data_IF_075224755860
#
_entry.id   IF_075224755860
#
_cell.length_a   1.000
_cell.length_b   1.000
_cell.length_c   1.000
_cell.angle_alpha   90.00
_cell.angle_beta   90.00
_cell.angle_gamma   90.00
#
_symmetry.space_group_name_H-M   'P 1'
#
loop_
_entity.id
_entity.type
_entity.pdbx_description
1 polymer ?
#
# COMPACT_ATOMS: atom_id res chain seq x y z
N UNK A 1 -26.37 114.52 -58.45
CA UNK A 1 -26.27 113.54 -58.22
C UNK A 1 -25.41 113.18 -56.74
N UNK A 2 -26.60 112.31 -56.07
CA UNK A 2 -25.93 112.34 -54.78
C UNK A 2 -27.18 112.67 -53.61
N UNK A 3 -28.38 110.99 -53.47
CA UNK A 3 -29.32 110.87 -52.74
C UNK A 3 -29.03 110.59 -51.06
N UNK A 4 -29.22 111.08 -50.09
CA UNK A 4 -30.02 111.01 -48.69
C UNK A 4 -29.46 109.05 -48.29
N UNK A 5 -29.12 108.68 -46.91
CA UNK A 5 -28.86 107.59 -46.41
C UNK A 5 -29.62 108.21 -44.81
N UNK A 6 -31.09 107.74 -44.89
CA UNK A 6 -31.93 107.75 -43.62
C UNK A 6 -31.21 107.02 -42.52
N UNK A 7 -31.30 107.52 -41.19
CA UNK A 7 -31.27 106.59 -39.66
C UNK A 7 -32.01 105.39 -39.00
N UNK A 8 -31.36 104.21 -39.05
CA UNK A 8 -32.37 103.36 -38.76
C UNK A 8 -31.83 102.70 -37.19
N UNK A 9 -32.74 102.28 -36.38
CA UNK A 9 -32.43 102.32 -34.77
C UNK A 9 -31.41 101.20 -34.49
N UNK A 10 -30.76 101.30 -33.17
CA UNK A 10 -30.43 100.41 -32.34
C UNK A 10 -31.74 99.63 -31.54
N UNK A 11 -31.48 98.44 -31.37
CA UNK A 11 -32.16 97.50 -30.25
C UNK A 11 -31.01 96.56 -29.99
N UNK A 12 -31.09 96.90 -28.52
CA UNK A 12 -29.76 95.67 -27.71
C UNK A 12 -31.00 94.15 -27.50
N UNK A 13 -30.20 92.76 -27.43
CA UNK A 13 -30.83 91.65 -27.11
C UNK A 13 -29.50 91.05 -26.09
N UNK A 14 -29.07 90.91 -25.27
CA UNK A 14 -28.88 90.05 -24.40
C UNK A 14 -28.12 88.29 -24.47
N UNK A 15 -27.21 88.07 -24.72
CA UNK A 15 -26.39 86.93 -25.38
C UNK A 15 -26.24 86.40 -23.96
N UNK A 16 -26.91 84.87 -23.85
CA UNK A 16 -27.03 83.79 -23.04
C UNK A 16 -25.75 83.12 -23.11
N UNK A 17 -24.64 82.94 -21.87
CA UNK A 17 -23.56 82.10 -21.75
C UNK A 17 -23.69 80.57 -22.29
N UNK A 18 -22.66 79.87 -23.09
CA UNK A 18 -23.61 78.42 -23.03
C UNK A 18 -21.86 77.90 -22.30
N UNK A 19 -22.52 77.19 -21.25
CA UNK A 19 -20.91 76.43 -20.56
C UNK A 19 -21.02 75.22 -21.58
N UNK A 20 -19.84 75.43 -22.10
CA UNK A 20 -19.30 74.08 -22.48
C UNK A 20 -19.03 72.78 -21.26
N UNK A 21 -19.42 72.02 -21.03
CA UNK A 21 -19.34 71.21 -20.47
C UNK A 21 -18.05 70.14 -21.44
N UNK A 22 -17.25 70.00 -20.27
CA UNK A 22 -15.94 68.72 -21.01
C UNK A 22 -16.67 67.71 -20.67
N UNK A 23 -16.47 66.99 -21.75
CA UNK A 23 -16.85 65.57 -21.78
C UNK A 23 -15.91 64.51 -21.67
N UNK A 24 -16.23 63.84 -20.08
CA UNK A 24 -14.95 63.01 -19.56
C UNK A 24 -15.10 61.67 -20.58
N UNK A 25 -14.17 61.21 -21.65
CA UNK A 25 -14.09 60.20 -21.97
C UNK A 25 -13.68 59.30 -20.95
N UNK A 26 -14.55 58.54 -20.45
CA UNK A 26 -13.97 57.28 -19.75
C UNK A 26 -13.35 55.91 -20.48
N UNK A 27 -11.96 56.35 -20.15
CA UNK A 27 -11.12 55.16 -19.70
C UNK A 27 -11.79 54.10 -19.83
N UNK A 28 -11.85 52.89 -20.80
CA UNK A 28 -12.55 51.51 -20.59
C UNK A 28 -11.41 50.85 -19.14
N UNK A 29 -12.50 51.07 -18.60
CA UNK A 29 -12.30 50.24 -16.79
C UNK A 29 -12.03 48.73 -17.35
N UNK A 30 -11.05 48.16 -17.75
CA UNK A 30 -10.73 46.87 -17.72
C UNK A 30 -11.16 45.87 -16.83
N UNK A 31 -12.89 45.35 -16.80
CA UNK A 31 -13.32 44.56 -16.28
C UNK A 31 -12.48 43.28 -15.65
N UNK A 32 -11.54 43.35 -14.77
CA UNK A 32 -10.43 42.01 -14.81
C UNK A 32 -11.41 41.36 -14.24
N UNK A 33 -11.11 39.84 -15.15
CA UNK A 33 -11.75 38.57 -15.56
C UNK A 33 -11.17 37.88 -13.75
N UNK A 34 -12.34 37.63 -12.72
CA UNK A 34 -11.66 37.26 -11.58
C UNK A 34 -11.21 35.94 -11.96
N UNK A 35 -10.06 36.07 -11.50
CA UNK A 35 -9.07 34.60 -11.93
C UNK A 35 -8.70 34.02 -10.45
N UNK A 36 -8.67 32.86 -10.07
CA UNK A 36 -7.94 32.08 -8.95
C UNK A 36 -6.48 31.31 -8.89
N UNK A 37 -5.88 32.02 -8.79
CA UNK A 37 -4.52 32.40 -8.66
C UNK A 37 -4.06 30.06 -7.74
N UNK A 38 -3.79 29.49 -8.45
CA UNK A 38 -4.32 27.49 -7.81
C UNK A 38 -2.63 27.27 -7.62
N UNK A 39 -1.97 27.40 -6.63
CA UNK A 39 -1.09 26.11 -6.53
C UNK A 39 -0.84 24.68 -5.99
N UNK A 40 -0.21 24.14 -6.55
CA UNK A 40 -0.39 22.52 -5.66
C UNK A 40 1.42 22.25 -5.42
N UNK A 41 1.36 21.91 -3.76
CA UNK A 41 2.51 21.55 -3.33
C UNK A 41 2.69 20.16 -2.95
N UNK A 42 2.83 19.33 -4.06
CA UNK A 42 3.39 18.00 -4.02
C UNK A 42 3.93 17.17 -2.47
N UNK A 43 4.70 18.37 -1.93
CA UNK A 43 5.38 17.66 -0.29
C UNK A 43 4.36 17.62 0.61
N UNK A 44 3.25 18.36 0.65
CA UNK A 44 2.70 18.59 1.88
C UNK A 44 1.11 17.50 0.96
N UNK A 45 1.10 17.58 0.01
CA UNK A 45 -0.05 16.95 -0.83
C UNK A 45 -1.34 18.00 -0.51
N UNK A 46 -0.78 19.50 -0.53
CA UNK A 46 -1.78 20.95 -0.48
C UNK A 46 -1.77 21.74 -2.20
N UNK A 47 -3.50 21.66 -2.16
CA UNK A 47 -4.03 22.78 -3.36
C UNK A 47 -4.00 23.99 -2.42
N UNK A 48 -3.27 25.08 -2.81
CA UNK A 48 -3.66 26.32 -2.71
C UNK A 48 -4.36 27.79 -3.24
N UNK A 49 -5.02 28.61 -2.78
CA UNK A 49 -5.36 29.40 -3.82
C UNK A 49 -5.85 30.97 -3.00
N UNK A 50 -5.69 32.09 -3.53
CA UNK A 50 -6.11 33.14 -2.98
C UNK A 50 -7.13 33.03 -2.61
N UNK A 51 -7.72 33.72 -0.93
CA UNK A 51 -8.45 33.66 -0.78
C UNK A 51 -9.48 34.92 -1.30
N UNK A 52 -10.61 35.28 -1.94
CA UNK A 52 -10.78 36.62 -2.18
C UNK A 52 -11.75 37.11 -1.06
N UNK A 53 -11.99 38.33 -0.47
CA UNK A 53 -13.41 38.57 0.40
C UNK A 53 -14.60 38.58 0.23
N UNK A 54 -14.95 38.27 -0.70
CA UNK A 54 -16.32 37.62 -1.36
C UNK A 54 -16.47 36.19 -1.67
N UNK A 55 -15.73 35.33 -1.41
CA UNK A 55 -15.52 33.43 -1.56
C UNK A 55 -16.82 32.88 -0.85
N UNK A 56 -17.92 32.80 -1.19
CA UNK A 56 -19.22 31.43 0.09
C UNK A 56 -18.61 30.42 0.09
N UNK A 57 -18.80 30.01 -1.50
CA UNK A 57 -18.29 28.08 -1.21
C UNK A 57 -17.36 27.89 -2.52
N UNK A 58 -16.09 26.96 -1.95
CA UNK A 58 -15.43 26.52 -2.15
C UNK A 58 -15.74 25.16 -2.75
N UNK A 59 -15.39 24.26 -3.94
CA UNK A 59 -15.07 22.93 -4.07
C UNK A 59 -13.77 22.94 -4.68
N UNK A 60 -12.73 22.13 -4.49
CA UNK A 60 -11.91 21.44 -4.70
C UNK A 60 -11.96 19.99 -5.84
N UNK A 61 -11.49 19.78 -6.29
CA UNK A 61 -11.53 18.38 -6.99
C UNK A 61 -9.74 17.78 -7.32
N UNK A 62 -9.22 16.78 -7.71
CA UNK A 62 -8.39 15.93 -8.31
C UNK A 62 -8.70 14.77 -9.10
N UNK A 63 -8.61 14.92 -10.43
CA UNK A 63 -9.13 14.01 -11.05
C UNK A 63 -8.01 13.30 -11.63
N UNK A 64 -7.93 11.78 -12.15
CA UNK A 64 -6.65 11.29 -12.49
C UNK A 64 -7.47 10.60 -13.72
N UNK A 65 -6.53 10.09 -14.75
CA UNK A 65 -6.91 8.69 -16.14
C UNK A 65 -7.42 8.09 -15.53
N UNK A 66 -7.78 7.36 -14.13
CA UNK A 66 -7.90 5.89 -13.86
C UNK A 66 -8.51 5.43 -12.93
N UNK A 67 -8.88 7.00 -12.12
CA UNK A 67 -10.00 7.25 -11.07
C UNK A 67 -10.79 8.33 -11.45
N UNK A 68 -11.89 8.18 -10.88
CA UNK A 68 -13.09 9.11 -10.73
C UNK A 68 -13.04 10.41 -10.30
N UNK A 69 -13.56 11.66 -10.55
CA UNK A 69 -13.19 12.95 -9.53
C UNK A 69 -13.59 12.37 -8.13
N UNK A 70 -12.78 12.82 -7.56
CA UNK A 70 -12.41 13.29 -6.08
C UNK A 70 -13.00 14.77 -5.76
N UNK A 71 -13.89 14.92 -5.34
CA UNK A 71 -14.03 16.38 -5.19
C UNK A 71 -14.60 16.66 -3.36
N UNK A 72 -14.18 17.45 -3.00
CA UNK A 72 -14.25 17.66 -1.53
C UNK A 72 -14.91 19.30 -1.58
N UNK A 73 -16.10 19.23 -0.82
CA UNK A 73 -16.66 20.41 -0.53
C UNK A 73 -16.10 20.88 0.71
N UNK A 74 -15.60 22.60 0.96
CA UNK A 74 -15.04 22.96 1.53
C UNK A 74 -16.07 23.97 2.65
N UNK A 75 -15.21 23.76 4.01
CA UNK A 75 -15.82 25.00 4.86
C UNK A 75 -16.13 26.37 4.18
N UNK A 76 -16.43 27.26 4.89
CA UNK A 76 -16.43 28.94 4.74
C UNK A 76 -14.84 29.18 5.03
N UNK A 77 -13.92 29.70 4.63
CA UNK A 77 -12.99 30.80 4.84
C UNK A 77 -11.73 29.93 4.74
N UNK A 78 -11.93 28.49 4.08
CA UNK A 78 -10.81 27.60 3.95
C UNK A 78 -10.48 27.58 2.46
N UNK A 79 -9.12 28.17 2.13
CA UNK A 79 -8.44 28.18 0.75
C UNK A 79 -7.60 27.11 0.35
N UNK A 80 -7.11 25.77 0.72
CA UNK A 80 -6.74 24.58 0.52
C UNK A 80 -7.34 23.40 0.63
N UNK A 81 -6.92 22.28 0.13
CA UNK A 81 -6.99 21.23 0.57
C UNK A 81 -5.95 20.16 0.07
N UNK A 82 -6.00 19.44 0.44
CA UNK A 82 -5.42 18.37 0.84
C UNK A 82 -5.55 16.77 0.60
N UNK A 83 -5.07 16.62 -0.30
CA UNK A 83 -5.12 14.88 -0.89
C UNK A 83 -4.29 14.06 -0.25
N UNK A 84 -4.18 13.36 0.92
CA UNK A 84 -3.04 13.26 1.21
C UNK A 84 -2.36 11.67 0.93
N UNK A 85 -3.47 10.93 0.38
CA UNK A 85 -3.27 9.63 -0.66
C UNK A 85 -3.45 9.70 -1.79
N UNK A 86 -3.28 11.21 -2.46
CA UNK A 86 -3.05 10.99 -4.01
C UNK A 86 -1.54 10.49 -4.52
N UNK A 87 -1.76 9.94 -5.76
CA UNK A 87 -1.11 9.33 -6.67
C UNK A 87 -0.86 10.22 -7.94
N UNK A 88 -0.06 11.00 -8.17
CA UNK A 88 0.71 11.92 -8.91
C UNK A 88 1.48 11.42 -10.20
N UNK A 89 1.89 10.05 -10.23
CA UNK A 89 2.47 9.74 -11.64
C UNK A 89 2.16 9.55 -12.90
N UNK A 90 0.47 9.64 -12.54
CA UNK A 90 -0.52 9.43 -13.23
C UNK A 90 -1.09 11.01 -14.02
N UNK A 91 -0.20 11.98 -13.78
CA UNK A 91 -0.67 13.21 -13.89
C UNK A 91 -1.79 13.68 -13.87
N UNK A 92 -2.14 14.21 -12.55
CA UNK A 92 -3.43 14.30 -12.16
C UNK A 92 -3.60 15.96 -12.54
N UNK A 93 -5.44 16.29 -12.75
CA UNK A 93 -5.58 17.42 -12.83
C UNK A 93 -6.26 17.70 -12.00
N UNK A 94 -6.32 19.66 -11.28
CA UNK A 94 -6.72 19.39 -10.17
C UNK A 94 -7.52 20.74 -10.51
N UNK A 95 -8.74 20.54 -9.62
CA UNK A 95 -9.78 21.83 -10.00
C UNK A 95 -10.29 22.33 -8.94
N UNK A 96 -10.48 23.67 -8.97
CA UNK A 96 -11.08 24.60 -7.82
C UNK A 96 -12.37 25.35 -8.45
N UNK A 97 -13.16 25.03 -8.16
CA UNK A 97 -14.31 25.92 -8.05
C UNK A 97 -14.47 26.71 -7.07
N UNK A 98 -14.64 27.59 -7.18
CA UNK A 98 -15.24 29.39 -6.33
C UNK A 98 -16.51 29.87 -6.67
N UNK A 99 -17.65 30.29 -5.80
CA UNK A 99 -18.55 31.71 -6.33
C UNK A 99 -17.91 32.50 -5.51
N UNK A 100 -17.52 33.39 -6.66
CA UNK A 100 -17.04 35.21 -6.32
C UNK A 100 -18.05 36.17 -6.83
N UNK A 101 -18.77 36.18 -5.46
CA UNK A 101 -20.30 37.16 -5.57
C UNK A 101 -21.20 36.42 -6.66
N UNK A 102 -21.93 36.61 -8.11
CA UNK A 102 -22.81 35.96 -8.50
C UNK A 102 -22.52 35.24 -9.42
N UNK A 103 -20.65 35.07 -9.90
CA UNK A 103 -20.46 34.81 -10.85
C UNK A 103 -19.59 33.36 -10.26
N UNK A 104 -19.60 31.89 -10.78
CA UNK A 104 -19.04 30.69 -10.45
C UNK A 104 -17.74 30.75 -11.37
N UNK A 105 -16.74 30.91 -10.55
CA UNK A 105 -15.18 30.45 -11.43
C UNK A 105 -14.76 29.31 -11.51
N UNK A 106 -13.72 28.52 -12.20
CA UNK A 106 -13.71 27.28 -12.13
C UNK A 106 -11.99 27.40 -12.56
N UNK A 107 -10.57 26.90 -11.79
CA UNK A 107 -9.68 26.79 -12.47
C UNK A 107 -9.16 25.54 -12.56
N UNK A 108 -8.33 25.55 -13.30
CA UNK A 108 -7.47 24.08 -13.52
C UNK A 108 -5.99 24.18 -13.60
N UNK A 109 -5.41 23.28 -12.71
CA UNK A 109 -4.25 22.73 -12.69
C UNK A 109 -3.63 21.43 -12.80
N UNK A 110 -2.99 21.56 -13.96
CA UNK A 110 -2.54 20.04 -14.85
C UNK A 110 -1.24 19.65 -13.53
N UNK A 111 -1.21 18.76 -13.13
CA UNK A 111 0.33 18.22 -12.54
C UNK A 111 0.64 17.27 -13.79
N UNK A 112 2.02 17.63 -13.93
CA UNK A 112 3.13 16.56 -14.68
C UNK A 112 4.26 15.71 -13.96
N UNK A 113 4.68 15.08 -14.56
CA UNK A 113 5.31 13.43 -14.37
C UNK A 113 6.71 14.02 -15.58
N UNK A 114 7.56 14.61 -14.88
CA UNK A 114 8.48 15.06 -16.26
C UNK A 114 9.46 13.97 -16.59
N UNK A 115 9.85 13.69 -17.62
CA UNK A 115 10.34 12.85 -18.30
C UNK A 115 9.72 12.06 -19.20
N UNK A 116 11.00 11.26 -20.15
CA UNK A 116 10.58 10.24 -20.99
C UNK A 116 9.33 9.57 -20.74
N UNK A 117 8.62 8.93 -21.56
CA UNK A 117 7.58 7.59 -21.09
C UNK A 117 8.51 6.25 -21.10
N UNK A 118 7.87 5.38 -19.90
CA UNK A 118 9.05 4.58 -20.18
C UNK A 118 9.84 4.56 -18.83
N UNK A 119 10.44 5.63 -18.68
CA UNK A 119 11.62 5.85 -17.75
C UNK A 119 11.80 5.86 -16.55
N UNK A 120 10.45 5.70 -16.04
CA UNK A 120 10.28 5.68 -14.02
C UNK A 120 10.36 3.95 -14.15
N UNK A 121 10.64 3.83 -12.57
CA UNK A 121 10.52 2.68 -12.39
C UNK A 121 9.55 1.50 -12.70
N UNK A 122 9.96 0.72 -13.30
CA UNK A 122 8.69 -0.64 -13.20
C UNK A 122 8.51 -1.73 -11.88
N UNK A 123 7.42 -2.22 -12.10
CA UNK A 123 7.21 -3.33 -11.38
C UNK A 123 7.46 -3.09 -9.50
N UNK A 124 7.11 -2.19 -9.21
CA UNK A 124 7.05 -1.55 -8.09
C UNK A 124 6.40 -1.81 -6.72
N UNK A 125 7.19 -3.14 -6.19
CA UNK A 125 6.71 -4.06 -4.83
C UNK A 125 7.46 -3.63 -3.46
N UNK A 126 6.38 -4.05 -2.75
CA UNK A 126 7.01 -4.09 -0.88
C UNK A 126 6.95 -4.94 -0.18
N UNK A 127 7.24 -5.73 0.73
CA UNK A 127 6.66 -6.55 1.41
C UNK A 127 7.47 -5.93 2.93
N UNK A 128 6.72 -6.07 3.89
CA UNK A 128 7.38 -6.20 5.60
C UNK A 128 7.50 -7.68 5.73
N UNK A 129 8.24 -8.38 6.60
CA UNK A 129 8.52 -9.46 6.90
C UNK A 129 9.06 -9.11 8.36
N UNK A 130 9.32 -10.47 9.07
CA UNK A 130 9.90 -10.56 10.65
C UNK A 130 9.14 -9.04 11.54
N UNK A 131 8.06 -8.88 11.21
CA UNK A 131 6.98 -7.71 11.63
C UNK A 131 8.18 -6.30 12.02
N UNK A 132 9.37 -5.85 11.71
CA UNK A 132 9.84 -5.06 11.49
C UNK A 132 10.88 -4.52 10.44
N UNK A 133 11.27 -5.18 9.38
CA UNK A 133 12.12 -5.19 8.32
C UNK A 133 11.13 -5.16 6.94
N UNK A 134 11.26 -3.76 6.09
CA UNK A 134 10.64 -3.86 4.87
C UNK A 134 11.72 -3.47 3.31
N UNK A 135 10.89 -4.87 2.28
CA UNK A 135 11.65 -4.56 0.91
C UNK A 135 11.04 -4.01 0.01
N UNK A 136 12.13 -3.49 -0.15
CA UNK A 136 10.62 -2.67 -2.06
C UNK A 136 11.91 -3.13 -2.78
N UNK A 137 11.53 -3.07 -4.10
CA UNK A 137 11.97 -3.65 -5.05
C UNK A 137 11.35 -2.94 -6.32
N UNK A 138 12.50 -2.87 -7.56
CA UNK A 138 11.66 -1.91 -8.53
C UNK A 138 12.72 -2.75 -9.97
N UNK A 139 12.39 -2.41 -11.01
CA UNK A 139 12.85 -3.14 -12.55
C UNK A 139 13.15 -1.21 -12.67
N UNK A 140 14.29 -1.56 -13.72
CA UNK A 140 14.42 -0.23 -14.68
C UNK A 140 13.59 0.03 -15.42
N UNK A 141 13.76 1.25 -16.13
CA UNK A 141 12.88 1.73 -16.89
C UNK A 141 13.12 1.53 -18.04
N UNK A 142 12.11 0.35 -18.89
CA UNK A 142 12.81 0.06 -20.61
C UNK A 142 13.34 1.12 -21.41
N UNK A 143 12.78 2.31 -21.01
CA UNK A 143 13.37 3.68 -21.68
C UNK A 143 14.39 4.94 -21.11
N UNK A 144 14.83 3.76 -20.26
CA UNK A 144 15.44 4.86 -18.97
C UNK A 144 17.00 4.48 -19.26
N UNK A 145 17.35 5.38 -19.64
CA UNK A 145 19.43 5.66 -19.32
C UNK A 145 19.77 4.57 -19.02
N UNK A 146 21.43 3.77 -19.17
CA UNK A 146 21.98 3.31 -18.65
C UNK A 146 22.94 3.75 -17.21
N UNK A 147 22.78 4.90 -17.61
CA UNK A 147 23.23 5.96 -16.37
C UNK A 147 22.18 6.51 -15.41
N UNK A 148 20.94 5.52 -15.62
CA UNK A 148 19.75 5.87 -14.66
C UNK A 148 20.39 5.69 -13.19
N UNK A 149 20.02 6.50 -12.15
CA UNK A 149 19.95 5.92 -10.55
C UNK A 149 18.54 6.40 -10.05
N UNK A 150 17.94 5.40 -9.65
CA UNK A 150 16.83 5.86 -8.54
C UNK A 150 16.96 5.98 -6.89
N UNK A 151 16.00 6.86 -6.48
CA UNK A 151 15.94 6.75 -5.07
C UNK A 151 14.85 6.67 -4.22
N UNK A 152 14.28 6.04 -3.50
CA UNK A 152 13.42 5.47 -2.93
C UNK A 152 13.09 6.77 -2.04
N UNK A 153 12.06 7.07 -1.51
CA UNK A 153 11.40 8.19 -0.44
C UNK A 153 10.14 7.53 -0.04
N UNK A 154 10.19 7.40 1.20
CA UNK A 154 9.05 7.28 2.35
C UNK A 154 8.25 8.39 2.90
N UNK A 155 7.11 8.43 2.89
CA UNK A 155 6.65 9.36 4.65
C UNK A 155 5.30 8.44 4.59
N UNK A 156 5.46 8.44 6.17
CA UNK A 156 4.21 8.16 6.85
C UNK A 156 2.77 9.05 6.92
N UNK A 157 1.60 8.72 6.58
CA UNK A 157 0.55 9.68 6.03
C UNK A 157 -0.13 9.41 7.59
N UNK A 158 0.34 9.05 8.44
CA UNK A 158 -0.16 9.42 9.95
C UNK A 158 0.38 10.45 10.82
N UNK A 159 1.87 10.24 10.69
CA UNK A 159 2.86 11.25 11.43
C UNK A 159 3.45 12.73 10.30
N UNK A 160 3.45 12.09 9.33
CA UNK A 160 3.89 12.64 8.31
C UNK A 160 5.27 13.11 8.25
N UNK A 161 6.14 11.89 8.97
CA UNK A 161 7.19 12.15 8.54
C UNK A 161 8.21 10.93 7.42
N UNK A 162 9.20 11.69 7.25
CA UNK A 162 9.86 11.13 5.65
C UNK A 162 11.23 10.73 6.22
N UNK A 163 11.54 9.82 5.27
CA UNK A 163 12.50 9.37 4.90
C UNK A 163 12.79 9.09 3.72
N UNK A 164 14.53 8.74 3.64
CA UNK A 164 15.08 8.40 2.25
C UNK A 164 15.56 6.82 2.99
N UNK A 165 15.57 5.83 1.72
CA UNK A 165 15.86 4.72 1.97
C UNK A 165 17.07 4.57 2.65
N UNK A 166 17.46 3.69 3.68
CA UNK A 166 18.52 3.82 4.25
C UNK A 166 19.68 2.93 3.84
N UNK A 167 19.19 1.61 3.42
CA UNK A 167 19.95 1.13 2.67
C UNK A 167 19.43 0.49 0.85
N UNK A 168 20.48 0.88 -0.29
CA UNK A 168 19.74 0.47 -1.82
C UNK A 168 20.11 -1.29 -2.07
N UNK A 169 19.19 -1.85 -2.81
CA UNK A 169 19.67 -3.17 -3.54
C UNK A 169 20.34 -2.81 -4.99
N UNK A 170 21.65 -3.13 -5.10
CA UNK A 170 22.08 -2.34 -6.31
C UNK A 170 21.79 -4.14 -7.38
N UNK A 171 22.30 -4.00 -8.48
CA UNK A 171 21.94 -5.19 -9.55
C UNK A 171 23.56 -5.62 -10.13
N UNK A 172 23.40 -6.24 -10.70
CA UNK A 172 25.25 -6.64 -11.97
C UNK A 172 26.05 -5.07 -12.01
N UNK A 173 25.00 -4.12 -12.11
CA UNK A 173 25.52 -3.00 -12.35
C UNK A 173 24.65 -1.79 -11.02
N UNK A 174 25.58 -0.68 -10.98
CA UNK A 174 25.41 0.60 -9.94
C UNK A 174 24.24 1.03 -9.68
N UNK A 175 23.12 0.56 -10.93
CA UNK A 175 21.83 1.18 -10.55
C UNK A 175 21.07 0.33 -9.41
N UNK A 176 20.40 0.82 -8.54
CA UNK A 176 19.81 0.88 -7.76
C UNK A 176 18.10 0.08 -7.94
N UNK A 177 18.09 -1.23 -7.66
CA UNK A 177 16.78 -1.64 -8.11
C UNK A 177 15.88 -2.55 -6.78
N UNK A 178 16.09 -1.80 -5.79
CA UNK A 178 15.69 -1.94 -4.28
C UNK A 178 15.91 -1.19 -3.09
N UNK A 179 15.24 -1.14 -2.26
CA UNK A 179 15.92 -0.79 -0.83
C UNK A 179 15.49 -1.77 0.01
N UNK A 180 16.33 -2.09 1.35
CA UNK A 180 15.99 -2.79 2.51
C UNK A 180 16.14 -1.56 3.56
N UNK A 181 15.28 -1.44 4.41
CA UNK A 181 15.14 -0.97 5.52
C UNK A 181 14.60 -1.70 7.09
N UNK A 182 14.73 -0.82 7.81
CA UNK A 182 14.74 -1.56 9.67
C UNK A 182 13.68 -0.47 10.13
N UNK A 183 12.76 -1.02 10.52
CA UNK A 183 11.81 0.24 12.16
C UNK A 183 10.95 0.45 10.66
N UNK A 184 10.33 -0.79 10.08
CA UNK A 184 8.68 -0.44 9.37
C UNK A 184 7.62 -0.19 10.92
N UNK A 185 8.01 -0.92 11.30
CA UNK A 185 7.25 -1.17 12.74
C UNK A 185 6.45 0.17 13.61
N UNK A 186 7.82 1.03 12.80
CA UNK A 186 7.60 2.83 13.37
C UNK A 186 6.22 3.09 12.64
N UNK A 187 5.65 2.96 11.57
CA UNK A 187 5.01 3.33 10.59
C UNK A 187 3.53 3.37 10.94
N UNK A 188 2.23 4.47 10.53
CA UNK A 188 1.33 3.91 10.92
C UNK A 188 0.85 2.84 9.96
N UNK A 189 -0.94 3.24 9.72
CA UNK A 189 -1.07 1.96 8.66
C UNK A 189 -1.11 2.24 7.54
N UNK A 190 -0.30 3.13 6.92
CA UNK A 190 -0.16 3.66 5.55
C UNK A 190 1.08 4.68 5.43
N UNK A 191 1.62 4.22 4.14
CA UNK A 191 2.86 5.41 3.60
C UNK A 191 2.54 5.41 2.15
N UNK A 192 3.46 6.58 2.02
CA UNK A 192 3.55 6.85 0.26
C UNK A 192 4.99 6.62 -0.13
N UNK A 193 4.78 6.54 -0.54
CA UNK A 193 6.22 5.91 -1.37
C UNK A 193 6.24 6.87 -2.75
N UNK A 194 8.29 6.89 -2.93
CA UNK A 194 8.15 7.92 -4.56
C UNK A 194 9.16 7.01 -4.72
N UNK A 195 9.20 6.66 -5.97
CA UNK A 195 10.63 6.29 -6.29
C UNK A 195 10.93 7.23 -7.37
N UNK A 196 11.86 8.08 -7.25
CA UNK A 196 11.84 8.96 -8.08
C UNK A 196 13.80 8.66 -8.79
N UNK A 197 14.23 9.02 -10.10
CA UNK A 197 14.66 8.82 -11.18
C UNK A 197 16.17 10.02 -11.36
N UNK A 198 16.75 10.24 -11.56
CA UNK A 198 18.18 10.53 -12.10
C UNK A 198 18.79 9.90 -12.99
N UNK A 199 19.05 11.27 -13.88
CA UNK A 199 20.07 10.61 -15.09
C UNK A 199 20.74 12.04 -15.58
N UNK A 200 21.94 11.77 -15.95
CA UNK A 200 22.49 13.02 -16.67
C UNK A 200 22.34 13.16 -17.96
N UNK A 201 21.70 12.60 -18.85
CA UNK A 201 21.29 12.51 -20.26
C UNK A 201 19.99 12.23 -20.74
N UNK A 202 19.02 11.97 -19.51
CA UNK A 202 17.51 12.28 -20.01
C UNK A 202 16.98 12.73 -18.79
N UNK A 203 15.83 13.94 -18.65
CA UNK A 203 14.52 13.27 -17.72
C UNK A 203 13.87 12.22 -17.46
N UNK A 204 13.88 11.95 -15.97
CA UNK A 204 13.40 10.68 -15.66
C UNK A 204 11.80 10.84 -14.88
N UNK A 205 11.20 9.96 -15.04
CA UNK A 205 9.77 9.84 -14.97
C UNK A 205 10.00 9.31 -13.35
N UNK A 206 9.46 9.47 -12.05
CA UNK A 206 9.06 9.21 -11.23
C UNK A 206 8.08 8.17 -10.88
N UNK A 207 8.12 7.55 -10.17
CA UNK A 207 6.76 6.47 -9.50
C UNK A 207 6.27 6.92 -7.91
N UNK A 208 5.06 6.75 -7.99
CA UNK A 208 4.45 6.67 -6.67
C UNK A 208 3.38 5.95 -6.52
N UNK A 209 3.11 5.60 -5.21
CA UNK A 209 1.77 5.05 -4.86
C UNK A 209 1.50 4.96 -3.28
N UNK A 210 0.42 4.96 -2.75
CA UNK A 210 0.21 4.90 -1.36
C UNK A 210 -0.21 3.30 -1.18
N UNK A 211 0.35 2.60 -0.22
CA UNK A 211 0.61 1.46 0.54
C UNK A 211 -0.37 1.07 1.26
N UNK A 212 -0.89 0.00 1.76
CA UNK A 212 -1.64 -0.13 3.24
C UNK A 212 -0.81 -1.07 3.54
N UNK A 213 -0.01 -0.88 5.03
CA UNK A 213 1.34 -1.89 5.29
C UNK A 213 0.36 -3.57 5.50
N UNK A 214 -0.23 -3.17 6.19
CA UNK A 214 -1.39 -4.66 6.23
C UNK A 214 -1.82 -5.36 5.07
N UNK A 215 -1.60 -4.91 4.14
CA UNK A 215 -1.93 -5.47 2.71
C UNK A 215 -0.35 -6.19 2.02
N UNK A 216 0.55 -5.45 2.93
CA UNK A 216 2.24 -5.64 2.04
C UNK A 216 2.67 -6.47 3.26
N UNK A 217 2.43 -7.14 4.96
CA UNK A 217 2.96 -7.97 5.81
C UNK A 217 2.55 -8.90 5.55
N UNK A 218 4.15 -10.06 5.26
CA UNK A 218 4.22 -11.15 5.10
C UNK A 218 4.16 -11.45 6.78
N UNK A 219 3.23 -12.49 7.27
CA UNK A 219 3.49 -12.87 8.64
C UNK A 219 4.28 -13.57 8.94
N UNK A 220 4.80 -13.83 9.95
CA UNK A 220 5.59 -14.92 10.59
C UNK A 220 5.36 -16.43 10.31
N UNK A 221 5.54 -17.38 10.63
CA UNK A 221 5.10 -18.29 11.00
C UNK A 221 4.72 -18.33 13.01
N UNK A 222 3.54 -19.38 13.42
CA UNK A 222 2.98 -19.13 14.44
C UNK A 222 3.95 -19.57 15.49
N UNK A 223 3.96 -19.24 16.50
CA UNK A 223 5.09 -19.22 17.78
C UNK A 223 4.35 -20.24 18.35
N UNK A 224 6.04 -21.41 19.08
CA UNK A 224 5.38 -21.98 20.56
C UNK A 224 4.63 -22.80 20.03
N UNK A 225 5.04 -23.89 18.80
CA UNK A 225 4.30 -24.64 18.56
C UNK A 225 4.30 -26.11 19.05
N UNK A 226 3.16 -26.60 19.65
CA UNK A 226 2.97 -27.66 21.23
C UNK A 226 1.99 -28.39 20.85
N UNK A 227 2.55 -29.83 21.16
CA UNK A 227 1.78 -30.89 21.17
C UNK A 227 2.07 -32.01 22.38
N UNK A 228 0.46 -32.10 22.28
CA UNK A 228 0.25 -33.12 23.97
C UNK A 228 -0.20 -33.88 23.15
N UNK A 229 0.20 -35.24 23.42
CA UNK A 229 -0.41 -36.48 22.72
C UNK A 229 -0.75 -37.08 24.09
N UNK A 230 -2.13 -38.15 24.09
CA UNK A 230 -2.71 -39.03 24.81
C UNK A 230 -3.05 -40.37 23.84
N UNK A 231 -3.30 -41.25 24.44
CA UNK A 231 -3.83 -42.75 23.52
C UNK A 231 -4.48 -42.31 22.27
N UNK A 232 -5.57 -41.40 22.00
CA UNK A 232 -6.57 -41.58 21.30
C UNK A 232 -6.32 -40.08 20.39
N UNK A 233 -5.81 -39.37 20.98
CA UNK A 233 -5.79 -37.88 20.17
C UNK A 233 -4.56 -37.13 20.28
N UNK A 234 -3.83 -36.20 19.21
CA UNK A 234 -3.53 -35.08 20.00
C UNK A 234 -3.77 -33.62 20.01
N UNK A 235 -3.42 -33.03 20.74
CA UNK A 235 -3.65 -31.66 20.55
C UNK A 235 -2.34 -30.54 20.67
N UNK A 236 -2.48 -29.98 19.36
CA UNK A 236 -1.66 -29.00 19.05
C UNK A 236 -2.32 -27.41 19.74
N UNK A 237 -1.41 -26.99 20.32
CA UNK A 237 -1.28 -25.11 20.55
C UNK A 237 -0.42 -24.80 19.73
N UNK A 238 -0.80 -23.41 19.90
CA UNK A 238 0.41 -22.48 19.35
C UNK A 238 -0.29 -20.52 19.24
N UNK A 239 1.20 -20.19 19.51
CA UNK A 239 0.89 -18.13 19.82
C UNK A 239 0.69 -17.87 18.30
N UNK A 240 0.20 -16.72 18.70
CA UNK A 240 -0.16 -15.78 17.72
C UNK A 240 1.29 -15.55 16.48
N UNK A 241 1.46 -15.62 15.59
CA UNK A 241 2.54 -15.25 14.67
C UNK A 241 3.19 -13.35 15.46
N UNK A 242 4.61 -14.03 14.90
CA UNK A 242 4.91 -11.88 15.46
C UNK A 242 4.15 -11.42 14.04
N UNK A 243 3.33 -10.50 14.60
CA UNK A 243 3.33 -9.00 13.35
C UNK A 243 3.28 -7.72 14.08
N UNK A 244 3.87 -6.99 13.30
CA UNK A 244 3.94 -5.58 13.48
C UNK A 244 3.00 -5.05 14.07
N UNK A 245 1.71 -4.71 14.09
CA UNK A 245 0.18 -4.25 14.77
C UNK A 245 -0.48 -5.59 14.97
N UNK A 246 -0.64 -5.56 16.49
CA UNK A 246 -1.19 -6.68 17.01
C UNK A 246 -2.75 -6.83 16.67
N UNK A 247 -3.35 -8.25 15.90
CA UNK A 247 -4.58 -8.14 15.55
C UNK A 247 -5.24 -9.18 16.45
N UNK A 248 -6.32 -9.58 16.53
CA UNK A 248 -7.29 -10.70 16.70
C UNK A 248 -6.81 -11.68 16.14
N UNK A 249 -6.76 -12.68 17.11
CA UNK A 249 -6.87 -14.31 16.36
C UNK A 249 -8.00 -14.11 15.51
N UNK A 250 -9.18 -14.23 15.61
CA UNK A 250 -10.13 -14.22 14.36
C UNK A 250 -9.83 -13.58 13.48
N UNK A 251 -9.17 -12.65 13.06
CA UNK A 251 -7.99 -11.99 11.76
C UNK A 251 -7.22 -12.72 11.38
N UNK A 252 -7.18 -13.95 11.88
CA UNK A 252 -6.20 -14.79 11.26
C UNK A 252 -6.59 -16.15 10.89
N UNK A 253 -5.76 -16.55 9.37
CA UNK A 253 -5.98 -17.93 9.29
C UNK A 253 -4.43 -18.85 9.58
N UNK A 254 -4.99 -19.93 9.94
CA UNK A 254 -3.80 -20.75 9.97
C UNK A 254 -3.97 -21.70 8.83
N UNK A 255 -2.57 -22.62 8.47
CA UNK A 255 -2.99 -23.61 7.87
C UNK A 255 -1.87 -24.78 8.15
N UNK A 256 -2.18 -25.91 8.18
CA UNK A 256 -1.52 -26.78 8.91
C UNK A 256 -1.16 -27.90 7.67
N UNK A 257 0.26 -28.90 8.06
CA UNK A 257 0.51 -29.69 6.85
C UNK A 257 0.71 -30.38 7.73
N UNK A 258 0.48 -31.48 8.33
CA UNK A 258 0.32 -32.66 8.55
C UNK A 258 1.37 -34.12 7.93
N UNK A 259 2.16 -34.64 8.00
CA UNK A 259 2.49 -35.59 7.35
C UNK A 259 3.14 -37.01 8.00
N UNK A 260 2.60 -37.80 7.62
CA UNK A 260 3.13 -39.69 8.19
C UNK A 260 4.60 -39.06 8.03
N UNK A 261 5.23 -39.69 8.72
CA UNK A 261 6.90 -39.91 8.83
C UNK A 261 7.14 -40.95 8.10
N UNK A 262 8.01 -41.42 6.63
CA UNK A 262 8.19 -43.03 6.46
C UNK A 262 7.04 -43.13 5.29
N UNK A 263 6.43 -42.58 4.79
CA UNK A 263 5.02 -42.95 3.47
C UNK A 263 5.25 -42.46 2.49
N UNK A 264 6.12 -43.38 1.90
CA UNK A 264 6.26 -42.45 -0.28
C UNK A 264 4.72 -42.33 -0.84
N UNK A 265 3.79 -42.32 -0.14
CA UNK A 265 2.12 -42.55 -0.57
C UNK A 265 2.08 -40.13 -0.38
N UNK A 266 1.12 -39.99 -1.39
CA UNK A 266 1.07 -38.75 -1.50
C UNK A 266 0.05 -38.45 -0.61
N UNK A 267 -0.98 -39.54 -0.42
CA UNK A 267 -2.17 -39.67 0.17
C UNK A 267 -2.07 -39.08 2.00
N UNK A 268 -0.85 -39.43 2.26
CA UNK A 268 -0.32 -39.02 3.54
C UNK A 268 -0.43 -37.60 4.07
N UNK A 269 -0.20 -36.97 3.36
CA UNK A 269 -0.34 -35.18 3.60
C UNK A 269 -1.63 -34.95 3.80
N UNK A 270 -1.82 -34.32 4.88
CA UNK A 270 -3.04 -33.32 5.13
C UNK A 270 -3.03 -32.23 5.70
N UNK A 271 -3.66 -31.19 4.82
CA UNK A 271 -3.86 -30.08 4.75
C UNK A 271 -4.88 -29.92 5.46
N UNK A 272 -4.59 -28.74 6.31
CA UNK A 272 -6.04 -28.31 7.32
C UNK A 272 -6.00 -26.88 7.55
N UNK A 273 -7.33 -26.04 7.01
CA UNK A 273 -7.15 -24.59 6.73
C UNK A 273 -7.91 -24.54 8.26
N UNK A 274 -7.60 -23.75 8.86
CA UNK A 274 -8.39 -23.34 11.01
C UNK A 274 -7.98 -21.82 10.68
N UNK A 275 -9.58 -21.00 10.94
CA UNK A 275 -9.76 -19.51 11.44
C UNK A 275 -9.57 -19.62 12.56
N UNK A 276 -8.84 -18.39 12.71
CA UNK A 276 -7.96 -18.38 14.10
C UNK A 276 -9.21 -17.98 15.20
N UNK A 277 -9.35 -17.78 16.47
CA UNK A 277 -10.08 -18.74 17.48
C UNK A 277 -9.69 -18.00 18.81
N UNK A 278 -10.81 -17.86 20.07
CA UNK A 278 -10.19 -17.71 21.12
C UNK A 278 -8.35 -17.98 21.59
N UNK A 279 -8.76 -19.32 21.95
CA UNK A 279 -7.64 -20.52 22.01
C UNK A 279 -7.58 -21.01 20.29
N UNK A 280 -6.26 -20.93 20.13
CA UNK A 280 -5.44 -21.20 18.49
C UNK A 280 -5.20 -23.05 19.18
N UNK A 281 -5.82 -23.74 18.83
CA UNK A 281 -6.00 -25.17 19.00
C UNK A 281 -6.42 -26.24 17.67
N UNK A 282 -5.90 -27.10 17.63
CA UNK A 282 -6.58 -28.39 16.20
C UNK A 282 -6.16 -29.89 17.30
N UNK A 283 -7.39 -30.68 16.98
CA UNK A 283 -7.41 -31.67 17.80
C UNK A 283 -6.73 -32.87 16.50
N UNK A 284 -6.39 -33.59 16.51
CA UNK A 284 -5.22 -34.47 15.23
C UNK A 284 -5.97 -35.84 16.29
N UNK A 285 -6.90 -36.25 15.28
CA UNK A 285 -7.22 -37.99 15.81
C UNK A 285 -6.27 -39.14 15.19
N UNK A 286 -5.40 -39.53 16.38
CA UNK A 286 -4.85 -40.83 16.03
C UNK A 286 -5.13 -41.98 14.93
N UNK A 287 -5.20 -42.11 13.94
CA UNK A 287 -5.16 -43.38 12.83
C UNK A 287 -4.29 -44.48 13.21
N UNK A 288 -5.56 -45.60 13.46
CA UNK A 288 -4.72 -46.95 14.12
C UNK A 288 -3.90 -47.15 12.62
N UNK A 289 -2.49 -47.78 11.90
CA UNK A 289 -1.69 -48.23 13.49
C UNK A 289 -0.90 -46.58 13.77
N UNK A 290 -0.44 -46.95 15.00
CA UNK A 290 0.25 -45.49 15.57
C UNK A 290 1.68 -45.33 14.90
N UNK A 291 1.58 -43.78 14.34
CA UNK A 291 2.81 -43.53 13.53
C UNK A 291 3.12 -42.35 14.11
N UNK A 292 4.85 -41.80 13.78
CA UNK A 292 5.36 -40.58 13.76
C UNK A 292 5.03 -40.02 12.50
N UNK A 293 4.72 -38.58 13.16
CA UNK A 293 3.82 -37.55 12.38
C UNK A 293 4.80 -36.33 12.76
N UNK A 294 5.18 -35.73 11.19
CA UNK A 294 5.41 -33.81 11.44
C UNK A 294 4.45 -33.34 10.75
N UNK A 295 4.14 -32.32 11.64
CA UNK A 295 3.44 -30.71 11.50
C UNK A 295 4.00 -29.64 11.35
N UNK A 296 3.84 -28.61 10.50
CA UNK A 296 4.33 -27.67 9.67
C UNK A 296 3.56 -26.56 9.59
N UNK A 297 3.37 -25.17 9.97
CA UNK A 297 1.86 -24.60 10.02
C UNK A 297 2.35 -23.25 9.58
N UNK A 298 1.60 -22.61 8.87
CA UNK A 298 1.63 -20.95 8.71
C UNK A 298 0.25 -19.86 8.99
N UNK A 299 0.63 -18.73 9.11
CA UNK A 299 -0.40 -18.06 9.14
C UNK A 299 -0.27 -17.05 7.70
N UNK A 300 -1.86 -16.20 7.65
CA UNK A 300 -2.43 -15.33 7.26
C UNK A 300 -2.54 -14.29 7.50
N UNK A 301 -3.51 -13.15 7.05
CA UNK A 301 -4.53 -12.38 7.16
C UNK A 301 -5.97 -12.94 6.70
N UNK A 302 -7.00 -13.26 7.52
CA UNK A 302 -8.13 -14.14 6.88
C UNK A 302 -8.79 -13.37 5.84
N UNK A 303 -8.93 -11.96 5.42
CA UNK A 303 -8.99 -11.52 4.35
C UNK A 303 -7.95 -11.20 3.30
N UNK A 304 -6.98 -11.22 3.32
CA UNK A 304 -6.13 -11.28 2.43
C UNK A 304 -5.41 -12.58 1.72
N UNK A 305 -5.88 -13.40 2.65
CA UNK A 305 -4.95 -15.10 2.97
C UNK A 305 -3.89 -14.91 1.62
N UNK A 306 -2.71 -13.83 2.27
CA UNK A 306 -0.83 -14.04 1.98
C UNK A 306 -0.34 -14.96 2.95
N UNK A 307 -0.16 -15.90 2.48
CA UNK A 307 0.68 -17.00 3.28
C UNK A 307 2.30 -16.36 3.50
N UNK A 308 2.03 -16.49 4.68
CA UNK A 308 3.10 -16.58 5.15
C UNK A 308 4.13 -18.17 5.20
N UNK A 309 5.72 -17.57 5.37
CA UNK A 309 6.64 -18.74 5.51
C UNK A 309 6.09 -20.23 6.39
N UNK A 310 6.47 -21.50 6.08
CA UNK A 310 6.12 -22.38 6.92
C UNK A 310 7.08 -22.89 8.33
N UNK A 311 6.70 -22.85 9.34
CA UNK A 311 7.57 -23.19 10.31
C UNK A 311 8.19 -24.13 10.24
N UNK A 312 9.17 -23.99 11.42
CA UNK A 312 10.22 -25.44 11.25
C UNK A 312 9.25 -26.88 11.52
N UNK A 313 9.42 -28.13 10.81
CA UNK A 313 8.66 -28.87 11.27
C UNK A 313 8.61 -29.38 12.96
N UNK A 314 7.61 -29.86 13.64
CA UNK A 314 7.63 -30.25 14.50
C UNK A 314 7.40 -31.96 14.67
N UNK A 315 7.67 -32.71 15.20
CA UNK A 315 7.36 -34.09 15.73
C UNK A 315 6.48 -34.40 16.48
N UNK A 316 5.93 -35.86 15.81
CA UNK A 316 4.79 -36.06 17.28
C UNK A 316 4.52 -37.56 17.16
N UNK A 317 3.68 -38.20 17.94
CA UNK A 317 3.65 -39.72 17.71
C UNK A 317 4.64 -40.62 18.23
N UNK A 318 4.04 -41.84 18.47
CA UNK A 318 4.92 -43.24 19.08
C UNK A 318 5.41 -43.59 17.32
N UNK A 319 6.58 -43.80 16.98
CA UNK A 319 6.43 -45.26 15.97
C UNK A 319 6.43 -46.35 17.10
N UNK A 320 5.46 -46.87 17.37
CA UNK A 320 5.94 -48.05 17.73
C UNK A 320 5.39 -49.19 16.34
N UNK A 321 6.70 -49.20 15.70
CA UNK A 321 6.98 -50.18 15.24
C UNK A 321 7.04 -51.69 16.13
N UNK A 322 5.81 -52.75 16.08
CA UNK A 322 5.96 -53.93 16.77
C UNK A 322 6.80 -53.94 17.67
N UNK A 323 6.21 -53.62 18.67
CA UNK A 323 6.70 -53.46 20.12
C UNK A 323 8.28 -54.72 19.97
N UNK A 324 9.21 -54.54 20.83
CA UNK A 324 10.37 -55.24 21.74
C UNK A 324 9.24 -56.76 22.07
N UNK A 325 8.62 -56.57 22.77
CA UNK A 325 8.02 -57.81 23.02
C UNK A 325 7.21 -58.66 21.31
N UNK A 326 6.58 -57.97 20.48
CA UNK A 326 6.42 -59.01 18.96
C UNK A 326 7.65 -59.56 18.66
N UNK A 327 8.86 -58.77 18.73
CA UNK A 327 10.39 -59.78 18.34
C UNK A 327 11.02 -60.97 19.25
N UNK A 328 10.58 -60.55 20.60
CA UNK A 328 10.98 -61.17 21.64
C UNK A 328 9.75 -62.33 21.38
N UNK A 329 8.30 -62.52 21.56
CA UNK A 329 7.68 -63.52 21.34
C UNK A 329 7.91 -64.49 19.97
N UNK A 330 8.23 -63.57 18.72
CA UNK A 330 8.84 -64.58 17.48
C UNK A 330 9.86 -65.43 18.17
N UNK A 331 10.73 -64.54 18.67
CA UNK A 331 12.52 -65.37 18.95
C UNK A 331 11.96 -66.43 19.75
N UNK A 332 11.01 -66.29 21.04
CA UNK A 332 10.58 -67.11 21.58
C UNK A 332 9.57 -68.20 21.21
N UNK A 333 9.04 -67.90 20.51
CA UNK A 333 8.28 -68.94 19.96
C UNK A 333 9.13 -70.05 18.93
N UNK A 334 10.34 -69.05 18.41
CA UNK A 334 11.05 -69.77 17.35
C UNK A 334 12.09 -71.03 18.13
N UNK A 335 12.26 -70.54 19.13
CA UNK A 335 13.45 -71.21 20.37
C UNK A 335 12.55 -72.96 20.73
N UNK A 336 11.13 -72.04 21.17
CA UNK A 336 10.25 -73.34 21.45
C UNK A 336 9.99 -74.60 20.37
N UNK A 337 9.96 -74.13 19.44
CA UNK A 337 9.38 -74.96 17.89
C UNK A 337 10.96 -75.57 17.82
N UNK A 338 12.34 -75.12 17.54
CA UNK A 338 13.57 -75.77 17.48
C UNK A 338 13.83 -76.98 18.53
N UNK A 339 13.26 -76.50 19.96
CA UNK A 339 13.93 -77.72 21.10
C UNK A 339 12.95 -78.61 21.12
N UNK A 340 11.53 -78.35 20.26
CA UNK A 340 10.60 -79.69 20.33
C UNK A 340 10.82 -80.47 19.13
N UNK A 341 11.45 -79.80 18.13
CA UNK A 341 11.98 -80.30 17.11
C UNK A 341 12.89 -81.01 17.39
N UNK A 342 14.18 -80.90 18.41
CA UNK A 342 15.35 -81.48 18.42
C UNK A 342 14.83 -82.51 19.69
N UNK A 343 14.14 -82.41 20.48
CA UNK A 343 13.41 -84.07 21.22
C UNK A 343 12.77 -84.71 20.56
N UNK A 344 11.98 -84.09 19.36
CA UNK A 344 11.30 -85.44 18.63
C UNK A 344 12.46 -86.43 18.37
N UNK A 345 13.15 -85.20 17.40
CA UNK A 345 14.25 -86.09 16.67
C UNK A 345 15.17 -86.94 17.56
N UNK A 346 15.23 -86.82 18.81
CA UNK A 346 16.07 -87.35 19.47
C UNK A 346 15.62 -88.68 20.58
N UNK A 347 13.68 -88.43 20.49
CA UNK A 347 13.29 -89.69 21.29
C UNK A 347 12.45 -90.67 20.26
N UNK A 348 12.99 -90.26 19.26
CA UNK A 348 12.62 -91.36 17.77
C UNK A 348 14.37 -92.65 17.53
#
# INVERSE_FOLDING_TARGET
MGPLVSAALVLTLLDPAFLLTQDSRDLPTVERVPSLSVRFDPWRMNLTWDCGENTTSIQCGMTTRKKGPVTMRLKENQCHCTFPRAVLRGAPNFTVTANIGPRQVTQRLSYSNPGGQGTAAQNVSCLIYMADFMNCTWDKGPAAPDNVQYSLHIRDLRSGSRRECPRYLGDTGTTHVGCHLQGASAFGSEIYILVNGTSPSAGIQFFDDTLMLKKIEIYDPPDNITIECNASHCVLQWDTPRIRVFLSNWELQYQLDIHRQNSMQPSDHQLVDISGAWRNTYVFQKPLPRAKHAVRMRAADSRLLQWGPWSQPVEFGSGEWLSGAFFISMVILGTLACVLIFLYLFNR
#
